data_IF_251808598215
#
_entry.id   IF_251808598215
#
_cell.length_a   1.000
_cell.length_b   1.000
_cell.length_c   1.000
_cell.angle_alpha   90.00
_cell.angle_beta   90.00
_cell.angle_gamma   90.00
#
_symmetry.space_group_name_H-M   'P 1'
#
loop_
_entity.id
_entity.type
_entity.pdbx_description
1 polymer ?
#
# COMPACT_ATOMS: atom_id res chain seq x y z
N UNK A 1 -16.02 -10.62 -19.36
CA UNK A 1 -16.86 -8.69 -18.95
C UNK A 1 -15.89 -8.49 -17.43
N UNK A 2 -15.98 -7.05 -17.73
CA UNK A 2 -14.46 -6.67 -16.61
C UNK A 2 -15.42 -5.35 -16.33
N UNK A 3 -14.87 -5.33 -14.95
CA UNK A 3 -15.22 -4.20 -14.13
C UNK A 3 -14.55 -3.33 -13.98
N UNK A 4 -14.13 -1.98 -14.26
CA UNK A 4 -13.15 -0.80 -13.88
C UNK A 4 -14.12 0.34 -13.04
N UNK A 5 -12.98 0.09 -11.71
CA UNK A 5 -12.76 0.84 -10.68
C UNK A 5 -12.36 2.06 -10.73
N UNK A 6 -12.70 3.17 -11.34
CA UNK A 6 -11.67 4.83 -11.07
C UNK A 6 -12.41 6.00 -10.07
N UNK A 7 -11.80 5.57 -8.92
CA UNK A 7 -11.80 6.70 -8.13
C UNK A 7 -11.18 8.48 -8.43
N UNK A 8 -11.88 9.19 -7.89
CA UNK A 8 -11.14 10.90 -8.42
C UNK A 8 -11.69 11.49 -7.10
N UNK A 9 -10.76 12.70 -7.13
CA UNK A 9 -10.93 13.59 -6.41
C UNK A 9 -9.98 15.14 -7.01
N UNK A 10 -11.15 16.16 -7.09
CA UNK A 10 -10.40 17.30 -7.55
C UNK A 10 -9.64 16.93 -9.04
N UNK A 11 -9.95 16.39 -9.94
CA UNK A 11 -8.62 15.59 -11.25
C UNK A 11 -10.08 15.32 -11.87
N UNK A 12 -11.09 16.23 -12.61
CA UNK A 12 -11.36 16.02 -13.86
C UNK A 12 -11.46 15.75 -15.01
N UNK A 13 -10.00 16.40 -15.50
CA UNK A 13 -9.28 16.43 -16.34
C UNK A 13 -9.02 15.32 -17.09
N UNK A 14 -7.95 15.14 -15.86
CA UNK A 14 -7.45 13.07 -16.08
C UNK A 14 -8.46 12.15 -16.04
N UNK A 15 -9.70 12.77 -14.98
CA UNK A 15 -10.80 11.57 -15.26
C UNK A 15 -12.06 11.25 -16.66
N UNK A 16 -11.77 12.38 -17.34
CA UNK A 16 -11.94 12.13 -18.69
C UNK A 16 -11.24 11.30 -19.92
N UNK A 17 -9.94 12.01 -19.40
CA UNK A 17 -8.98 10.67 -20.54
C UNK A 17 -9.23 9.63 -20.38
N UNK A 18 -8.90 8.98 -19.04
CA UNK A 18 -8.96 7.71 -18.71
C UNK A 18 -10.27 6.99 -18.64
N UNK A 19 -11.03 7.65 -18.77
CA UNK A 19 -12.55 7.49 -19.03
C UNK A 19 -13.17 6.85 -20.64
N UNK A 20 -12.71 7.72 -21.40
CA UNK A 20 -12.60 8.19 -22.89
C UNK A 20 -11.42 7.00 -23.64
N UNK A 21 -10.42 7.06 -22.71
CA UNK A 21 -9.27 5.60 -23.14
C UNK A 21 -10.57 4.64 -23.27
N UNK A 22 -11.65 4.22 -22.12
CA UNK A 22 -11.67 2.58 -21.64
C UNK A 22 -13.05 2.67 -22.54
N UNK A 23 -13.62 3.83 -23.07
CA UNK A 23 -14.89 3.99 -23.88
C UNK A 23 -13.83 3.46 -25.41
N UNK A 24 -12.80 4.03 -25.77
CA UNK A 24 -12.39 3.80 -27.02
C UNK A 24 -11.84 2.38 -27.05
N UNK A 25 -11.11 1.69 -25.87
CA UNK A 25 -10.12 0.43 -26.47
C UNK A 25 -10.98 -0.86 -25.62
N UNK A 26 -11.68 -0.45 -25.07
CA UNK A 26 -12.90 -1.52 -24.32
C UNK A 26 -14.48 -1.36 -23.84
N UNK A 27 -14.91 -0.75 -25.28
CA UNK A 27 -16.36 0.00 -24.56
C UNK A 27 -16.99 -1.11 -24.66
N UNK A 28 -16.96 -2.28 -24.02
CA UNK A 28 -17.52 -3.32 -23.45
C UNK A 28 -17.55 -3.88 -21.82
N UNK A 29 -16.75 -2.53 -21.51
CA UNK A 29 -15.98 -3.32 -20.04
C UNK A 29 -17.35 -2.05 -19.26
N UNK A 30 -17.49 -2.73 -18.01
CA UNK A 30 -18.34 -1.31 -17.50
C UNK A 30 -17.38 -0.77 -16.46
N UNK A 31 -17.69 0.37 -16.49
CA UNK A 31 -17.21 1.60 -16.05
C UNK A 31 -17.60 1.89 -14.62
N UNK A 32 -17.26 2.48 -13.19
CA UNK A 32 -17.16 2.73 -11.92
C UNK A 32 -16.87 3.66 -11.85
N UNK A 33 -17.03 5.19 -11.79
CA UNK A 33 -17.00 6.46 -11.05
C UNK A 33 -17.34 6.30 -9.90
N UNK A 34 -16.03 6.33 -8.88
CA UNK A 34 -16.16 6.88 -7.67
C UNK A 34 -16.01 8.41 -7.65
N UNK A 35 -16.13 9.52 -6.64
CA UNK A 35 -16.07 10.89 -6.27
C UNK A 35 -15.70 11.06 -5.22
N UNK A 36 -14.73 10.89 -4.52
CA UNK A 36 -14.42 11.25 -3.17
C UNK A 36 -14.54 12.51 -2.73
N UNK A 37 -15.47 12.93 -2.97
CA UNK A 37 -16.03 14.10 -2.63
C UNK A 37 -15.24 15.25 -2.94
N UNK A 38 -15.20 15.61 -4.09
CA UNK A 38 -14.86 16.88 -4.67
C UNK A 38 -15.76 17.74 -4.66
N UNK A 39 -15.15 19.27 -4.72
CA UNK A 39 -15.39 20.22 -4.23
C UNK A 39 -15.35 20.61 -5.82
N UNK A 40 -14.97 20.64 -7.06
CA UNK A 40 -14.90 21.10 -8.47
C UNK A 40 -15.82 20.35 -8.77
N UNK A 41 -15.78 20.40 -10.74
CA UNK A 41 -16.99 20.15 -11.50
C UNK A 41 -16.70 18.44 -11.39
N UNK A 42 -15.86 18.03 -10.74
CA UNK A 42 -15.87 16.47 -11.16
C UNK A 42 -17.01 15.65 -11.10
N UNK A 43 -17.98 15.55 -10.27
CA UNK A 43 -19.53 15.10 -10.07
C UNK A 43 -20.23 15.68 -10.26
N UNK A 44 -20.51 16.51 -11.48
CA UNK A 44 -21.23 16.87 -11.92
C UNK A 44 -21.21 16.56 -13.47
N UNK A 45 -19.81 16.64 -14.14
CA UNK A 45 -20.04 15.17 -15.36
C UNK A 45 -19.98 14.06 -14.84
N UNK A 46 -19.88 13.52 -13.44
CA UNK A 46 -19.77 11.71 -13.42
C UNK A 46 -21.13 11.33 -13.91
N UNK A 47 -21.84 12.53 -13.33
CA UNK A 47 -23.70 12.35 -13.06
C UNK A 47 -24.56 12.11 -15.02
N UNK A 48 -23.44 12.94 -15.44
CA UNK A 48 -23.93 12.75 -17.22
C UNK A 48 -23.03 11.69 -17.46
N UNK A 49 -22.73 10.32 -17.70
CA UNK A 49 -21.96 9.75 -18.25
C UNK A 49 -22.61 8.15 -17.40
N UNK A 50 -22.86 7.64 -18.94
CA UNK A 50 -23.45 6.69 -18.63
C UNK A 50 -22.62 5.17 -17.83
N UNK A 51 -22.46 5.10 -16.93
CA UNK A 51 -21.65 4.30 -15.99
C UNK A 51 -22.13 4.08 -14.37
N UNK A 52 -21.70 3.26 -13.90
CA UNK A 52 -22.07 3.17 -12.49
C UNK A 52 -21.31 4.35 -11.81
N UNK A 53 -22.08 5.05 -10.57
CA UNK A 53 -21.81 5.99 -9.86
C UNK A 53 -21.82 6.19 -8.57
N UNK A 54 -21.05 6.56 -7.74
CA UNK A 54 -21.09 6.61 -6.47
C UNK A 54 -19.93 7.85 -5.96
N UNK A 55 -20.58 8.78 -5.28
CA UNK A 55 -20.11 9.74 -4.28
C UNK A 55 -20.18 9.32 -2.56
N UNK A 56 -18.79 9.65 -2.03
CA UNK A 56 -18.62 9.71 -0.87
C UNK A 56 -19.36 11.58 -0.56
N UNK A 57 -19.78 11.46 0.62
CA UNK A 57 -20.01 12.89 1.48
C UNK A 57 -18.55 13.45 2.05
N UNK A 58 -17.58 12.56 2.18
CA UNK A 58 -16.54 13.37 2.49
C UNK A 58 -15.40 12.94 1.55
N UNK A 59 -14.10 13.31 2.11
CA UNK A 59 -12.57 12.38 1.62
C UNK A 59 -12.45 11.32 2.28
N UNK A 60 -12.61 10.10 2.22
CA UNK A 60 -12.88 8.91 2.36
C UNK A 60 -11.29 8.02 2.24
N UNK A 61 -10.91 8.50 0.97
CA UNK A 61 -9.39 8.00 -0.23
C UNK A 61 -9.48 6.92 -0.68
N UNK A 62 -8.98 7.14 -1.51
CA UNK A 62 -8.68 5.48 -2.72
C UNK A 62 -9.40 4.33 -2.11
N UNK A 63 -8.17 3.92 -0.90
CA UNK A 63 -8.23 2.69 -0.20
C UNK A 63 -9.74 2.18 -0.20
N UNK A 64 -10.92 3.01 0.45
CA UNK A 64 -12.02 2.58 0.94
C UNK A 64 -12.77 3.04 -0.52
N UNK A 65 -12.43 3.71 -1.81
CA UNK A 65 -13.41 3.71 -2.72
C UNK A 65 -13.22 2.61 -3.76
N UNK A 66 -12.34 2.14 -3.71
CA UNK A 66 -11.66 1.08 -4.36
C UNK A 66 -12.41 -0.81 -4.17
N UNK A 67 -12.57 -0.55 -2.67
CA UNK A 67 -13.71 -1.67 -2.34
C UNK A 67 -14.98 -1.18 -2.44
N UNK A 68 -15.33 0.26 -2.30
CA UNK A 68 -16.93 0.26 -2.88
C UNK A 68 -16.94 0.10 -4.14
N UNK A 69 -16.00 0.73 -4.96
CA UNK A 69 -16.17 0.09 -6.39
C UNK A 69 -16.17 -1.51 -6.60
N UNK A 70 -15.46 -2.28 -6.14
CA UNK A 70 -15.56 -3.79 -6.36
C UNK A 70 -16.84 -4.22 -5.58
N UNK A 71 -17.54 -3.73 -4.76
CA UNK A 71 -18.68 -4.38 -3.72
C UNK A 71 -20.09 -3.96 -5.19
N UNK A 72 -19.91 -2.32 -6.01
CA UNK A 72 -20.56 -2.29 -6.89
C UNK A 72 -20.82 -3.05 -8.20
N UNK A 73 -19.42 -3.18 -8.52
CA UNK A 73 -19.26 -4.14 -9.80
C UNK A 73 -20.31 -5.27 -10.07
N UNK A 74 -20.61 -5.31 -11.22
CA UNK A 74 -21.97 -6.70 -11.83
C UNK A 74 -20.86 -7.41 -12.50
N UNK A 75 -19.55 -7.65 -13.18
CA UNK A 75 -18.97 -8.84 -13.45
C UNK A 75 -18.25 -9.59 -12.54
N UNK A 76 -17.89 -10.72 -13.07
CA UNK A 76 -16.66 -11.49 -11.90
C UNK A 76 -15.45 -10.77 -11.87
N UNK A 77 -14.92 -10.49 -12.86
CA UNK A 77 -13.73 -9.39 -13.06
C UNK A 77 -13.91 -8.43 -13.10
N UNK A 78 -12.74 -7.82 -12.11
CA UNK A 78 -12.65 -6.93 -11.58
C UNK A 78 -11.36 -6.32 -11.73
N UNK A 79 -11.31 -4.88 -12.11
CA UNK A 79 -9.77 -4.06 -11.94
C UNK A 79 -9.46 -2.92 -11.65
N UNK A 80 -8.64 -2.31 -10.90
CA UNK A 80 -8.67 -0.65 -10.63
C UNK A 80 -7.94 0.27 -11.70
N UNK A 81 -8.40 1.34 -11.81
CA UNK A 81 -7.39 2.13 -12.47
C UNK A 81 -7.02 3.63 -11.53
N UNK A 82 -6.53 4.36 -11.74
CA UNK A 82 -6.07 5.39 -11.01
C UNK A 82 -6.64 6.60 -12.23
N UNK A 83 -7.22 7.86 -11.57
CA UNK A 83 -7.61 8.58 -12.68
C UNK A 83 -6.91 9.08 -13.34
N UNK A 84 -5.21 9.11 -13.68
CA UNK A 84 -4.17 9.44 -14.30
C UNK A 84 -3.48 8.45 -14.75
N UNK A 85 -4.21 7.24 -15.41
CA UNK A 85 -4.07 6.78 -16.42
C UNK A 85 -4.98 6.53 -17.29
N UNK A 86 -3.91 6.05 -18.74
CA UNK A 86 -4.65 5.55 -20.10
C UNK A 86 -4.42 4.36 -20.49
N UNK A 87 -5.76 3.73 -20.39
CA UNK A 87 -5.28 2.56 -21.30
C UNK A 87 -4.98 2.28 -22.94
N UNK A 88 -4.42 1.41 -23.06
CA UNK A 88 -3.95 1.25 -24.28
C UNK A 88 -4.69 0.36 -25.39
N UNK A 89 -4.32 -0.02 -26.56
CA UNK A 89 -5.22 -1.21 -27.60
C UNK A 89 -4.76 -2.65 -26.91
N UNK A 90 -6.13 -2.97 -26.99
CA UNK A 90 -6.24 -4.61 -26.32
C UNK A 90 -5.60 -4.72 -24.89
N UNK A 91 -6.39 -3.49 -24.51
CA UNK A 91 -5.42 -4.03 -22.80
C UNK A 91 -6.02 -5.07 -22.19
N UNK A 92 -7.49 -5.17 -22.00
CA UNK A 92 -8.43 -6.23 -21.46
C UNK A 92 -7.63 -7.77 -22.29
N UNK A 93 -7.90 -7.97 -23.10
CA UNK A 93 -7.61 -9.01 -23.68
C UNK A 93 -6.31 -9.47 -23.22
N UNK A 94 -5.38 -8.92 -23.43
CA UNK A 94 -3.61 -9.09 -23.22
C UNK A 94 -3.60 -9.20 -21.36
N UNK A 95 -4.50 -8.64 -20.30
CA UNK A 95 -4.99 -9.09 -19.06
C UNK A 95 -5.21 -10.77 -18.93
N UNK A 96 -6.82 -10.68 -19.38
CA UNK A 96 -7.58 -11.57 -19.30
C UNK A 96 -6.78 -12.94 -19.51
N UNK A 97 -5.89 -12.94 -20.87
CA UNK A 97 -5.24 -14.29 -21.08
C UNK A 97 -4.40 -15.00 -20.15
N UNK A 98 -4.13 -14.34 -19.17
CA UNK A 98 -3.23 -14.49 -17.76
C UNK A 98 -3.69 -14.75 -16.95
N UNK A 99 -5.40 -14.23 -16.59
CA UNK A 99 -5.94 -14.56 -15.19
C UNK A 99 -6.41 -15.83 -15.31
N UNK A 100 -6.23 -16.55 -14.36
CA UNK A 100 -7.17 -17.64 -13.38
C UNK A 100 -7.06 -17.43 -11.86
N UNK A 101 -8.20 -18.51 -10.92
CA UNK A 101 -8.19 -17.99 -9.55
C UNK A 101 -7.29 -18.37 -9.22
N UNK A 102 -7.06 -17.18 -8.20
CA UNK A 102 -6.23 -17.00 -7.10
C UNK A 102 -4.79 -16.76 -7.89
N UNK A 103 -4.94 -15.53 -9.16
CA UNK A 103 -4.17 -15.21 -9.98
C UNK A 103 -4.72 -13.62 -9.74
N UNK A 104 -3.49 -12.38 -9.89
CA UNK A 104 -3.71 -11.02 -9.99
C UNK A 104 -2.46 -10.38 -11.46
N UNK A 105 -3.34 -10.33 -12.18
CA UNK A 105 -2.30 -9.79 -13.41
C UNK A 105 -2.65 -8.30 -13.69
N UNK A 106 -1.70 -7.44 -13.22
CA UNK A 106 -0.91 -6.16 -14.02
C UNK A 106 -0.54 -5.74 -15.28
N UNK A 107 -0.94 -4.70 -15.45
CA UNK A 107 0.02 -4.26 -16.72
C UNK A 107 1.16 -3.56 -16.96
N UNK A 108 1.70 -3.72 -17.97
CA UNK A 108 3.13 -2.91 -17.92
C UNK A 108 3.16 -1.37 -18.07
N UNK A 109 3.24 -0.53 -16.88
CA UNK A 109 3.59 0.84 -17.20
C UNK A 109 4.21 1.55 -18.10
N UNK A 110 3.67 2.51 -19.02
CA UNK A 110 4.28 3.73 -19.92
C UNK A 110 4.48 4.78 -18.65
N UNK A 111 5.66 5.65 -18.45
CA UNK A 111 5.64 6.33 -17.82
C UNK A 111 6.35 7.64 -18.23
N UNK A 112 6.09 8.84 -18.37
CA UNK A 112 6.86 9.99 -18.09
C UNK A 112 8.50 9.80 -17.23
N UNK A 113 9.45 10.24 -17.84
CA UNK A 113 11.19 10.39 -16.71
C UNK A 113 11.21 11.32 -15.71
N UNK A 114 10.12 10.94 -14.57
CA UNK A 114 9.70 11.43 -13.79
C UNK A 114 10.48 10.85 -12.03
N UNK A 115 10.38 9.56 -12.34
CA UNK A 115 10.68 8.63 -11.47
C UNK A 115 11.80 7.69 -11.99
N UNK A 116 12.76 7.15 -11.67
CA UNK A 116 13.83 6.40 -11.88
C UNK A 116 13.32 5.12 -12.76
N UNK A 117 14.61 4.72 -13.95
CA UNK A 117 14.14 3.63 -14.72
C UNK A 117 14.09 2.53 -13.97
N UNK A 118 13.00 1.34 -14.41
CA UNK A 118 12.71 0.09 -13.31
C UNK A 118 12.00 -1.27 -14.95
N UNK A 119 12.95 -2.43 -14.42
CA UNK A 119 12.98 -3.42 -15.31
C UNK A 119 10.89 -3.56 -15.64
N UNK A 120 10.22 -2.95 -14.58
CA UNK A 120 8.80 -3.31 -14.47
C UNK A 120 8.10 -2.21 -15.28
N UNK A 121 8.78 -1.75 -16.03
CA UNK A 121 8.00 -0.46 -16.66
C UNK A 121 8.85 0.00 -17.99
N UNK A 122 8.20 0.75 -18.65
CA UNK A 122 8.72 1.38 -20.06
C UNK A 122 8.75 3.47 -19.37
N UNK A 123 9.96 3.64 -19.96
CA UNK A 123 10.31 5.36 -19.72
C UNK A 123 10.20 5.58 -20.92
N UNK A 124 8.64 6.59 -21.09
CA UNK A 124 8.73 7.11 -22.25
C UNK A 124 7.51 8.55 -22.10
N UNK A 125 7.82 9.40 -22.72
CA UNK A 125 7.24 10.65 -22.56
C UNK A 125 6.10 10.98 -23.63
N UNK A 126 4.93 11.01 -23.38
CA UNK A 126 3.93 11.57 -24.28
C UNK A 126 3.31 12.60 -23.54
N UNK A 127 3.88 12.89 -22.72
CA UNK A 127 3.10 14.44 -22.14
C UNK A 127 2.34 13.80 -20.30
N UNK A 128 2.40 15.12 -19.71
CA UNK A 128 2.23 14.59 -18.59
C UNK A 128 1.18 15.61 -17.97
N UNK A 129 0.87 17.09 -18.86
CA UNK A 129 -0.41 17.43 -18.72
C UNK A 129 -1.21 17.56 -19.47
N UNK A 130 -2.66 18.11 -19.51
CA UNK A 130 -3.57 18.10 -20.23
C UNK A 130 -3.10 18.55 -22.00
N UNK A 131 -2.34 19.95 -21.80
CA UNK A 131 -2.07 20.94 -22.84
C UNK A 131 -0.90 19.91 -23.71
N UNK A 132 -0.05 18.89 -22.95
CA UNK A 132 0.71 18.08 -23.88
C UNK A 132 1.11 17.37 -24.20
N UNK A 133 -0.48 16.12 -23.70
CA UNK A 133 -0.87 14.95 -23.67
C UNK A 133 -1.27 14.29 -25.19
N UNK A 134 -0.29 13.43 -25.91
CA UNK A 134 -0.21 13.03 -26.77
C UNK A 134 -0.81 11.37 -26.57
N UNK A 135 -1.74 11.21 -26.59
CA UNK A 135 -2.56 9.86 -26.38
C UNK A 135 -2.14 9.47 -27.57
N UNK A 136 -2.45 10.21 -29.02
CA UNK A 136 -2.26 9.53 -30.41
C UNK A 136 -0.46 8.82 -30.22
N UNK A 137 0.23 9.38 -30.10
CA UNK A 137 1.42 9.17 -30.54
C UNK A 137 2.12 7.72 -28.62
N UNK A 138 1.22 7.81 -27.85
CA UNK A 138 1.09 6.60 -26.90
C UNK A 138 0.62 5.46 -27.28
N UNK A 139 -0.52 5.51 -28.20
CA UNK A 139 -1.19 4.25 -28.95
C UNK A 139 -0.93 3.91 -30.10
N UNK A 140 0.08 4.51 -31.36
CA UNK A 140 0.96 4.40 -32.02
C UNK A 140 1.76 3.83 -31.55
N UNK A 141 2.96 3.87 -30.49
CA UNK A 141 4.01 3.18 -29.38
C UNK A 141 3.58 1.96 -29.58
N UNK A 142 2.54 1.80 -28.45
CA UNK A 142 1.70 0.77 -28.44
C UNK A 142 1.72 -0.38 -29.05
N UNK A 143 1.08 -0.06 -30.17
CA UNK A 143 0.77 -0.95 -31.55
C UNK A 143 2.12 -1.43 -31.99
N UNK A 144 3.18 -0.11 -32.02
CA UNK A 144 4.70 -0.63 -32.89
C UNK A 144 4.94 -1.75 -31.77
N UNK A 145 5.02 -1.85 -30.34
CA UNK A 145 5.87 -2.03 -29.52
C UNK A 145 5.46 -3.95 -29.65
N UNK A 146 6.42 -4.61 -30.63
CA UNK A 146 6.34 -5.96 -30.84
C UNK A 146 6.58 -7.01 -29.52
N UNK A 147 6.38 -6.90 -28.50
CA UNK A 147 6.47 -7.99 -27.51
C UNK A 147 6.14 -9.36 -28.02
N UNK A 148 6.48 -10.21 -27.17
CA UNK A 148 6.46 -11.65 -27.67
C UNK A 148 5.01 -11.65 -27.10
N UNK A 149 4.10 -12.40 -27.62
CA UNK A 149 2.76 -12.38 -27.19
C UNK A 149 2.80 -13.27 -26.29
N UNK A 150 2.00 -12.97 -25.19
CA UNK A 150 2.29 -13.69 -23.45
C UNK A 150 3.24 -13.76 -22.78
N UNK A 151 4.23 -12.88 -22.93
CA UNK A 151 5.06 -12.98 -22.49
C UNK A 151 4.31 -12.03 -20.64
N UNK A 152 5.20 -12.81 -19.81
CA UNK A 152 4.74 -12.29 -18.60
C UNK A 152 6.13 -11.96 -17.60
N UNK A 153 6.44 -11.18 -16.60
CA UNK A 153 7.33 -11.41 -15.67
C UNK A 153 6.84 -11.58 -14.13
N UNK A 154 7.01 -11.56 -13.15
CA UNK A 154 6.79 -11.26 -11.58
C UNK A 154 6.52 -9.57 -11.14
N UNK A 155 6.66 -9.13 -11.93
CA UNK A 155 6.00 -7.80 -11.42
C UNK A 155 5.21 -7.33 -10.46
N UNK A 156 4.74 -6.23 -10.03
CA UNK A 156 3.31 -6.08 -9.10
C UNK A 156 3.02 -4.41 -9.14
N UNK A 157 2.41 -3.83 -9.71
CA UNK A 157 1.70 -2.38 -9.46
C UNK A 157 0.41 -2.22 -9.90
N UNK A 158 0.12 -1.12 -9.88
CA UNK A 158 -0.94 -1.15 -10.28
C UNK A 158 -0.90 -0.58 -11.55
N UNK A 159 -1.89 -0.56 -12.37
CA UNK A 159 -2.98 -1.13 -12.10
C UNK A 159 -2.96 -2.82 -12.52
N UNK A 160 -4.25 -3.43 -11.74
CA UNK A 160 -4.56 -4.89 -11.66
C UNK A 160 -5.90 -5.45 -11.82
N UNK A 161 -5.92 -6.74 -12.31
CA UNK A 161 -7.38 -7.19 -12.40
C UNK A 161 -6.84 -8.57 -11.77
N UNK A 162 -8.59 -9.15 -11.07
CA UNK A 162 -8.61 -10.08 -10.91
C UNK A 162 -9.76 -11.00 -10.63
N UNK A 163 -10.20 -11.96 -10.05
CA UNK A 163 -11.38 -11.84 -9.83
C UNK A 163 -12.20 -11.67 -8.44
N UNK A 164 -13.57 -11.20 -8.57
CA UNK A 164 -13.99 -10.22 -7.72
C UNK A 164 -13.81 -11.14 -6.31
N UNK A 165 -14.43 -12.57 -6.62
CA UNK A 165 -14.08 -13.54 -5.21
C UNK A 165 -13.05 -13.38 -4.51
N UNK A 166 -12.09 -13.78 -5.36
CA UNK A 166 -10.48 -13.31 -4.79
C UNK A 166 -10.23 -12.40 -4.32
N UNK A 167 -10.64 -10.96 -3.76
CA UNK A 167 -10.33 -10.13 -3.74
C UNK A 167 -11.31 -9.68 -2.35
N UNK A 168 -12.55 -10.24 -2.24
CA UNK A 168 -13.57 -10.67 -0.99
C UNK A 168 -12.44 -11.59 -0.29
N UNK A 169 -12.28 -12.64 -0.53
CA UNK A 169 -11.81 -13.81 -0.03
C UNK A 169 -10.85 -13.07 1.18
N UNK A 170 -9.88 -12.39 0.58
CA UNK A 170 -9.17 -11.90 1.65
C UNK A 170 -9.31 -10.44 2.26
N UNK A 171 -10.78 -10.69 2.14
CA UNK A 171 -11.25 -8.99 2.92
C UNK A 171 -11.09 -7.48 2.38
N UNK A 172 -11.05 -7.72 0.80
CA UNK A 172 -10.52 -6.34 0.51
C UNK A 172 -9.10 -5.64 0.58
N UNK A 173 -8.47 -4.46 0.76
CA UNK A 173 -7.96 -3.50 1.49
C UNK A 173 -7.88 -3.51 2.74
N UNK A 174 -7.08 -3.28 3.44
CA UNK A 174 -7.05 -2.41 4.96
C UNK A 174 -7.28 -1.22 5.02
N UNK A 175 -8.81 -1.16 5.68
CA UNK A 175 -8.95 0.09 6.03
C UNK A 175 -8.10 0.75 7.03
N UNK A 176 -7.16 0.65 7.48
CA UNK A 176 -5.93 1.15 8.31
C UNK A 176 -5.27 1.92 7.38
N UNK A 177 -4.89 1.73 6.63
CA UNK A 177 -3.88 2.67 5.12
C UNK A 177 -5.21 3.72 4.64
N UNK A 178 -6.20 3.98 5.12
CA UNK A 178 -7.21 4.53 4.30
C UNK A 178 -6.99 6.02 4.88
N UNK A 179 -6.62 7.57 4.23
CA UNK A 179 -7.52 7.15 2.77
C UNK A 179 -6.07 6.63 1.99
N UNK A 180 -5.14 6.88 2.11
CA UNK A 180 -3.67 6.04 1.34
C UNK A 180 -2.11 6.81 2.18
N UNK A 181 -1.24 6.44 1.64
CA UNK A 181 -0.47 5.09 0.88
C UNK A 181 -0.34 3.95 1.23
N UNK A 182 0.30 2.76 1.16
CA UNK A 182 0.75 1.61 1.41
C UNK A 182 -0.03 0.46 1.25
N UNK A 183 -1.61 0.64 1.19
CA UNK A 183 -2.62 0.02 0.62
C UNK A 183 -2.03 -1.60 -0.27
N UNK A 184 -1.52 -0.64 -0.96
CA UNK A 184 -1.09 -1.37 -2.12
C UNK A 184 0.05 -2.48 -1.95
N UNK A 185 0.97 -1.84 -1.02
CA UNK A 185 2.21 -2.82 -0.44
C UNK A 185 1.72 -3.62 0.31
N UNK A 186 0.31 -3.27 0.73
CA UNK A 186 -0.33 -4.05 1.92
C UNK A 186 -1.31 -5.33 1.24
N UNK A 187 -1.94 -4.97 0.56
CA UNK A 187 -2.55 -6.14 -0.11
C UNK A 187 -1.93 -7.04 -1.17
N UNK A 188 -0.81 -6.42 -1.63
CA UNK A 188 0.19 -7.47 -2.38
C UNK A 188 0.92 -8.55 -1.48
N UNK A 189 1.33 -7.96 -0.62
CA UNK A 189 1.91 -8.91 0.15
C UNK A 189 0.91 -9.83 1.00
N UNK A 190 -0.11 -10.18 1.30
CA UNK A 190 -1.29 -10.67 1.54
C UNK A 190 -1.83 -11.81 0.84
N UNK A 191 -1.61 -11.18 -0.93
CA UNK A 191 -2.41 -12.22 -1.54
C UNK A 191 -1.24 -13.24 -1.91
N UNK A 192 0.04 -12.58 -1.80
CA UNK A 192 1.34 -13.90 -1.59
C UNK A 192 1.16 -14.99 -0.81
N UNK A 193 0.77 -13.95 0.65
CA UNK A 193 0.78 -15.25 1.78
C UNK A 193 -0.06 -16.14 1.29
N UNK A 194 -1.32 -15.70 0.42
CA UNK A 194 -2.31 -16.44 0.78
C UNK A 194 -2.02 -17.21 -0.59
N UNK A 195 -1.45 -17.45 -1.34
CA UNK A 195 -0.76 -18.15 -2.29
C UNK A 195 -1.41 -17.77 -3.53
N UNK A 196 -1.52 -16.34 -3.98
CA UNK A 196 -1.80 -16.00 -4.74
C UNK A 196 -0.94 -15.80 -5.78
N UNK A 197 -0.86 -16.11 -7.33
CA UNK A 197 0.11 -15.89 -7.80
C UNK A 197 0.33 -14.41 -8.79
N UNK A 198 1.25 -13.68 -8.94
CA UNK A 198 1.40 -11.95 -9.01
C UNK A 198 1.78 -11.86 -10.42
N UNK A 199 1.00 -11.73 -11.68
CA UNK A 199 1.88 -12.12 -12.71
C UNK A 199 1.68 -10.28 -13.42
N UNK A 200 2.73 -10.11 -14.14
CA UNK A 200 2.60 -8.80 -14.91
C UNK A 200 2.82 -8.78 -16.34
N UNK A 201 1.92 -9.07 -17.04
CA UNK A 201 1.24 -8.73 -18.29
C UNK A 201 2.08 -7.97 -19.07
N UNK A 202 3.18 -8.49 -20.33
CA UNK A 202 4.07 -7.50 -21.06
C UNK A 202 4.03 -7.05 -22.36
N UNK A 203 2.59 -7.09 -22.57
CA UNK A 203 1.80 -6.86 -23.80
C UNK A 203 0.53 -6.06 -23.20
N UNK A 204 0.11 -5.93 -22.17
CA UNK A 204 -1.32 -4.48 -21.76
C UNK A 204 -0.19 -3.74 -21.24
N UNK A 205 -0.82 -2.98 -21.92
CA UNK A 205 0.13 -1.54 -21.86
C UNK A 205 -1.05 -0.36 -21.15
N UNK A 206 -0.66 0.48 -19.96
CA UNK A 206 -2.08 1.53 -20.11
C UNK A 206 0.02 3.06 -19.49
N UNK A 207 -0.56 4.00 -20.01
CA UNK A 207 0.29 5.64 -19.90
C UNK A 207 -0.08 6.05 -18.58
N UNK A 208 0.92 5.79 -17.63
CA UNK A 208 0.34 6.41 -16.59
C UNK A 208 0.81 7.91 -16.29
N UNK A 209 0.93 8.96 -16.05
CA UNK A 209 0.91 10.22 -16.43
C UNK A 209 1.73 10.33 -14.79
N UNK A 210 1.82 10.17 -13.76
CA UNK A 210 2.49 10.07 -12.24
C UNK A 210 1.94 11.13 -11.47
N UNK A 211 1.59 10.96 -10.32
CA UNK A 211 1.80 11.71 -9.21
C UNK A 211 0.82 12.66 -9.76
N UNK A 212 -0.32 12.53 -10.56
CA UNK A 212 -1.69 13.73 -11.20
C UNK A 212 -2.91 12.98 -10.39
N UNK A 213 -2.64 11.53 -9.76
CA UNK A 213 -3.66 10.94 -9.07
C UNK A 213 -3.84 11.83 -7.58
N UNK A 214 -4.34 10.88 -6.55
CA UNK A 214 -4.38 11.75 -5.31
C UNK A 214 -3.44 12.51 -4.64
N UNK A 215 -2.17 12.22 -5.54
CA UNK A 215 -0.98 13.30 -4.59
C UNK A 215 -1.07 14.35 -5.41
N UNK A 216 -2.17 14.95 -6.57
CA UNK A 216 -1.63 16.09 -6.95
C UNK A 216 -2.34 17.32 -6.53
N UNK A 217 -1.68 18.37 -6.39
CA UNK A 217 -2.34 19.84 -6.35
C UNK A 217 -1.63 20.82 -7.10
N UNK A 218 -2.93 21.49 -7.55
CA UNK A 218 -2.34 22.61 -8.38
C UNK A 218 -1.61 23.30 -7.79
N UNK A 219 -1.88 23.88 -6.57
CA UNK A 219 -1.51 25.04 -5.88
C UNK A 219 0.19 24.81 -5.50
N UNK A 220 0.32 23.87 -5.14
CA UNK A 220 1.63 23.47 -4.35
C UNK A 220 2.69 22.04 -5.36
N UNK A 221 2.03 21.83 -6.80
CA UNK A 221 2.22 20.76 -7.36
C UNK A 221 2.20 19.77 -6.37
N UNK A 222 3.07 18.36 -6.29
CA UNK A 222 2.66 17.23 -5.58
C UNK A 222 3.08 17.24 -4.21
N UNK A 223 3.15 16.30 -3.42
CA UNK A 223 3.03 16.21 -2.02
C UNK A 223 2.85 17.18 -0.96
N UNK A 224 1.34 17.75 -0.79
CA UNK A 224 1.51 18.73 0.07
C UNK A 224 1.35 18.17 1.32
N UNK A 225 1.00 19.12 2.42
CA UNK A 225 1.46 19.47 3.58
C UNK A 225 0.12 18.12 4.36
N UNK A 226 -1.13 17.59 3.67
CA UNK A 226 -2.40 16.85 3.55
C UNK A 226 -1.13 15.26 3.46
N UNK A 227 -0.84 15.59 2.17
CA UNK A 227 -0.35 14.19 1.38
C UNK A 227 0.70 13.50 2.66
N UNK A 228 1.92 14.24 2.92
CA UNK A 228 2.84 14.16 3.92
C UNK A 228 2.02 13.67 5.02
N UNK A 229 1.34 14.41 5.24
CA UNK A 229 0.54 13.88 7.48
C UNK A 229 0.40 12.72 7.19
N UNK A 230 -0.74 12.26 6.11
CA UNK A 230 -1.23 11.01 6.21
C UNK A 230 -0.37 9.88 5.32
N UNK A 231 0.82 10.17 4.95
CA UNK A 231 1.75 9.18 4.30
C UNK A 231 2.70 8.32 5.74
N UNK A 232 2.90 9.56 6.53
CA UNK A 232 3.71 9.82 7.45
C UNK A 232 2.87 8.98 8.73
N UNK A 233 0.86 8.86 8.73
CA UNK A 233 0.49 7.94 9.75
C UNK A 233 0.75 6.62 9.30
N UNK A 234 0.29 6.33 7.38
CA UNK A 234 0.22 5.03 7.02
C UNK A 234 1.21 4.28 6.86
N UNK A 235 2.50 5.24 7.07
CA UNK A 235 4.00 4.29 7.13
C UNK A 235 3.78 3.97 8.64
N UNK A 236 3.55 4.65 9.49
CA UNK A 236 3.63 4.26 11.18
C UNK A 236 2.62 3.14 10.75
N UNK A 237 1.80 3.06 10.44
CA UNK A 237 0.69 1.92 10.32
C UNK A 237 1.11 0.66 10.09
N UNK A 238 1.76 0.75 9.10
CA UNK A 238 2.73 -0.16 8.11
C UNK A 238 3.76 -1.36 8.90
N UNK A 239 4.53 -0.28 9.70
CA UNK A 239 5.73 -0.41 10.61
C UNK A 239 4.29 -1.40 12.00
N UNK A 240 3.58 -1.31 12.27
CA UNK A 240 2.95 -1.95 12.80
C UNK A 240 2.27 -3.03 12.70
N UNK A 241 1.76 -3.06 11.97
CA UNK A 241 1.06 -4.16 10.83
C UNK A 241 2.61 -4.97 10.47
N UNK A 242 3.14 -5.09 9.53
CA UNK A 242 4.49 -5.68 9.40
C UNK A 242 5.41 -5.74 9.82
N UNK A 243 5.97 -4.86 10.72
CA UNK A 243 7.05 -5.23 11.68
C UNK A 243 8.36 -4.64 11.07
N UNK A 244 8.09 -4.45 10.02
CA UNK A 244 9.61 -4.19 8.90
C UNK A 244 9.11 -2.93 7.96
N UNK A 245 9.76 -2.38 6.51
CA UNK A 245 10.12 -1.55 5.98
C UNK A 245 9.26 -2.28 4.62
N UNK A 246 8.72 -1.76 3.76
CA UNK A 246 8.20 -2.06 2.23
C UNK A 246 9.99 -3.16 1.60
N UNK A 247 9.77 -4.07 1.00
CA UNK A 247 11.09 -4.41 0.37
C UNK A 247 10.18 -4.89 -0.98
N UNK A 248 10.87 -4.73 -1.75
CA UNK A 248 10.28 -5.29 -3.14
C UNK A 248 11.81 -5.49 -4.33
N UNK A 249 11.93 -6.52 -4.88
CA UNK A 249 12.73 -6.76 -5.75
C UNK A 249 13.03 -5.80 -6.91
N UNK A 250 13.61 -6.13 -7.76
CA UNK A 250 13.80 -5.21 -9.17
C UNK A 250 12.86 -4.99 -10.48
N UNK A 251 11.78 -5.87 -9.51
CA UNK A 251 10.60 -6.05 -10.60
C UNK A 251 9.49 -5.28 -9.71
N UNK A 252 9.23 -4.79 -8.87
CA UNK A 252 8.80 -4.70 -8.08
C UNK A 252 7.91 -5.10 -7.16
N UNK A 253 8.27 -6.69 -7.29
CA UNK A 253 7.61 -7.87 -6.54
C UNK A 253 8.25 -8.20 -5.11
N UNK A 254 6.67 -8.13 -4.19
CA UNK A 254 6.91 -7.83 -2.98
C UNK A 254 7.74 -8.98 -1.70
N UNK A 255 8.79 -8.80 -1.28
CA UNK A 255 9.64 -9.35 -0.41
C UNK A 255 8.77 -9.36 0.52
N UNK A 256 8.69 -9.92 1.27
CA UNK A 256 7.80 -10.70 2.51
C UNK A 256 9.29 -11.24 3.68
N UNK A 257 9.24 -9.91 5.00
CA UNK A 257 9.43 -10.58 5.75
C UNK A 257 9.07 -11.23 6.91
N UNK A 258 9.50 -11.80 7.70
CA UNK A 258 8.71 -12.39 9.03
C UNK A 258 8.67 -11.52 10.17
N UNK A 259 6.79 -12.00 10.13
CA UNK A 259 6.77 -10.75 11.45
C UNK A 259 6.59 -11.90 12.73
N UNK A 260 7.43 -11.12 13.84
CA UNK A 260 7.37 -11.88 15.19
C UNK A 260 6.82 -11.05 15.96
N UNK A 261 6.23 -11.59 17.02
CA UNK A 261 6.03 -11.20 18.41
C UNK A 261 6.82 -10.59 19.17
N UNK A 262 7.60 -9.19 19.36
CA UNK A 262 8.70 -8.76 19.58
C UNK A 262 8.28 -7.25 20.59
N UNK A 263 8.97 -7.54 21.92
CA UNK A 263 8.73 -6.70 22.91
C UNK A 263 9.78 -5.96 22.88
N UNK A 264 9.97 -4.30 23.41
CA UNK A 264 10.95 -3.39 23.43
C UNK A 264 10.76 -3.37 25.01
N UNK A 265 11.97 -3.67 26.25
CA UNK A 265 11.99 -3.13 27.21
C UNK A 265 12.99 -1.52 27.49
N UNK A 266 12.42 -0.71 27.81
CA UNK A 266 13.22 0.29 27.85
C UNK A 266 13.81 1.55 29.07
N UNK A 267 14.08 1.54 29.55
CA UNK A 267 14.88 2.31 30.87
C UNK A 267 14.81 3.91 30.37
N UNK A 268 14.64 4.89 31.31
CA UNK A 268 15.08 6.24 30.89
C UNK A 268 14.24 6.86 29.43
N UNK A 269 13.39 6.04 29.34
CA UNK A 269 12.65 6.41 27.52
C UNK A 269 11.89 7.69 28.04
N UNK A 270 12.19 8.48 26.69
CA UNK A 270 11.76 9.69 26.73
C UNK A 270 10.45 9.81 25.77
N UNK A 271 9.66 10.70 25.06
CA UNK A 271 8.45 10.71 24.30
C UNK A 271 9.14 10.66 23.22
N UNK A 272 9.90 11.33 22.47
CA UNK A 272 10.62 11.22 21.21
C UNK A 272 10.57 9.49 20.68
N UNK A 273 11.76 9.46 21.50
CA UNK A 273 12.07 7.83 21.30
C UNK A 273 10.90 6.82 21.81
N UNK A 274 10.32 6.83 22.84
CA UNK A 274 8.97 6.18 22.42
C UNK A 274 8.12 6.18 21.25
N UNK A 275 7.70 7.63 20.73
CA UNK A 275 7.25 7.52 19.39
C UNK A 275 8.11 7.18 18.50
N UNK A 276 9.27 7.27 18.12
CA UNK A 276 10.23 6.61 17.06
C UNK A 276 10.10 5.03 17.32
N UNK A 277 9.94 4.26 18.41
CA UNK A 277 10.10 3.02 18.15
C UNK A 277 8.72 2.48 18.85
N UNK A 278 7.97 2.59 18.94
CA UNK A 278 6.34 2.05 19.21
C UNK A 278 6.08 1.27 17.82
N UNK A 279 6.24 1.45 16.93
CA UNK A 279 5.98 1.58 15.59
C UNK A 279 6.19 -0.07 15.01
N UNK A 280 7.71 -0.13 15.63
CA UNK A 280 8.50 -1.35 14.96
C UNK A 280 8.54 -2.59 15.77
N UNK A 281 7.78 -2.70 17.32
CA UNK A 281 7.10 -3.74 18.34
C UNK A 281 5.92 -4.13 18.26
N UNK A 282 5.56 -5.06 18.60
CA UNK A 282 3.80 -5.54 19.02
C UNK A 282 3.89 -4.65 20.31
N UNK A 283 4.39 -4.61 21.75
CA UNK A 283 4.49 -4.44 22.83
C UNK A 283 5.99 -3.29 23.18
N UNK A 284 5.98 -2.13 23.76
CA UNK A 284 6.70 -1.92 24.63
C UNK A 284 6.56 -1.30 26.03
N UNK A 285 7.37 -1.79 26.66
CA UNK A 285 7.26 -1.55 28.16
C UNK A 285 8.58 -0.62 28.81
N UNK A 286 7.79 0.47 29.28
CA UNK A 286 8.77 1.63 29.38
C UNK A 286 8.53 2.11 31.45
N UNK A 287 9.53 2.42 31.83
CA UNK A 287 9.52 2.94 33.24
C UNK A 287 8.50 4.13 33.45
N UNK A 288 7.33 3.90 33.66
CA UNK A 288 6.26 5.53 33.59
C UNK A 288 5.46 4.82 35.10
N UNK A 289 5.60 5.10 36.28
CA UNK A 289 4.86 4.65 37.68
C UNK A 289 3.98 5.73 37.47
N UNK A 290 4.16 6.52 36.75
CA UNK A 290 2.89 7.62 37.24
C UNK A 290 1.95 7.74 35.87
N UNK A 291 2.32 6.84 34.41
CA UNK A 291 1.84 7.29 33.72
C UNK A 291 1.48 8.28 32.62
N UNK A 292 2.65 9.23 33.32
CA UNK A 292 2.25 10.34 31.97
C UNK A 292 3.10 10.11 31.01
N UNK A 293 3.85 9.50 30.39
CA UNK A 293 4.78 9.33 29.35
C UNK A 293 3.64 8.87 28.50
N UNK A 294 3.06 7.92 29.54
CA UNK A 294 1.62 6.93 28.35
C UNK A 294 0.80 7.68 28.11
N UNK A 295 0.44 8.81 29.26
CA UNK A 295 -0.89 9.33 28.93
C UNK A 295 -0.67 10.31 27.81
N UNK A 296 0.66 11.07 27.43
CA UNK A 296 0.72 11.86 26.37
C UNK A 296 1.42 11.18 24.98
N UNK A 297 2.07 9.95 25.14
CA UNK A 297 1.87 9.46 23.56
C UNK A 297 0.33 9.01 23.26
N UNK A 298 -0.87 8.41 23.79
CA UNK A 298 -1.73 8.32 24.00
C UNK A 298 -2.54 9.67 23.21
N UNK A 299 -2.78 10.55 23.87
CA UNK A 299 -3.30 11.79 23.62
C UNK A 299 -2.81 12.29 21.75
N UNK A 300 -1.72 11.73 21.58
CA UNK A 300 -1.14 12.48 20.66
C UNK A 300 -1.14 11.40 18.89
N UNK A 301 -1.12 10.05 19.46
CA UNK A 301 -1.04 8.97 18.50
C UNK A 301 -2.24 8.40 18.55
N UNK A 302 -2.97 8.17 19.56
CA UNK A 302 -4.12 6.70 19.54
C UNK A 302 -5.02 7.16 18.51
N UNK A 303 -5.42 8.75 18.09
CA UNK A 303 -6.20 9.42 16.76
C UNK A 303 -5.49 8.70 15.43
N UNK A 304 -4.45 8.48 15.50
CA UNK A 304 -3.32 8.01 14.25
C UNK A 304 -4.08 6.55 13.68
N UNK A 305 -4.20 5.37 14.62
CA UNK A 305 -4.65 4.04 14.35
C UNK A 305 -5.56 3.42 14.49
N UNK A 306 -5.84 2.62 14.86
CA UNK A 306 -7.08 1.67 15.12
C UNK A 306 -6.16 0.48 15.78
N UNK A 307 -5.05 0.48 16.38
CA UNK A 307 -4.26 -0.43 17.07
C UNK A 307 -4.52 0.42 18.31
N UNK A 308 -5.14 -0.44 19.62
CA UNK A 308 -5.63 -0.22 20.63
C UNK A 308 -4.37 0.17 21.83
N UNK A 309 -3.33 1.67 21.51
CA UNK A 309 -1.65 2.26 22.19
C UNK A 309 -1.73 1.31 23.47
N UNK A 310 -3.15 1.04 24.40
CA UNK A 310 -3.20 1.04 25.88
C UNK A 310 -2.51 -0.79 26.22
N UNK A 311 -2.73 -1.25 24.95
CA UNK A 311 -2.40 -2.86 24.83
C UNK A 311 -0.91 -2.94 24.17
N UNK A 312 -0.44 -1.57 23.83
CA UNK A 312 0.72 -1.89 23.47
C UNK A 312 1.93 -1.28 23.64
N UNK A 313 1.44 -0.15 24.42
CA UNK A 313 2.56 0.82 25.40
C UNK A 313 2.04 0.80 27.39
N UNK A 314 3.10 -0.04 27.57
CA UNK A 314 2.97 -0.67 29.24
C UNK A 314 3.64 -0.09 30.12
N UNK A 315 3.98 -0.35 31.39
CA UNK A 315 4.89 -0.67 32.35
C UNK A 315 5.29 -1.02 32.82
N UNK A 316 6.99 -1.49 33.26
CA UNK A 316 7.61 -2.42 33.47
C UNK A 316 7.01 -2.50 34.77
N UNK A 317 6.21 -2.19 35.72
CA UNK A 317 6.37 -2.90 37.36
C UNK A 317 4.91 -3.59 37.17
N UNK A 318 4.19 -3.48 36.42
CA UNK A 318 2.89 -4.59 36.24
C UNK A 318 2.63 -5.45 35.43
N UNK A 319 3.60 -6.13 34.67
CA UNK A 319 3.69 -7.12 33.85
C UNK A 319 5.63 -7.71 33.36
N UNK A 320 4.99 -8.99 32.60
CA UNK A 320 6.52 -9.73 32.63
C UNK A 320 6.43 -9.79 31.38
N UNK A 321 7.33 -9.13 30.68
CA UNK A 321 7.54 -9.20 29.14
C UNK A 321 8.10 -10.62 28.68
N UNK A 322 8.54 -11.10 29.79
CA UNK A 322 9.28 -12.28 28.91
C UNK A 322 8.29 -13.49 29.16
N UNK A 323 7.51 -13.78 29.64
CA UNK A 323 6.31 -14.29 29.81
C UNK A 323 5.13 -14.09 28.54
N UNK A 324 5.09 -12.61 28.17
CA UNK A 324 4.15 -12.54 27.59
C UNK A 324 4.59 -12.02 25.60
N UNK A 325 5.81 -12.46 25.39
CA UNK A 325 6.46 -12.08 24.49
C UNK A 325 7.68 -13.23 24.13
N UNK A 326 7.46 -13.48 22.49
CA UNK A 326 8.24 -14.31 22.13
C UNK A 326 9.98 -14.11 22.06
N UNK A 327 10.09 -12.50 21.60
CA UNK A 327 11.50 -11.95 21.20
C UNK A 327 10.72 -10.77 22.37
N UNK A 328 12.26 -10.50 23.20
CA UNK A 328 12.58 -9.75 24.06
C UNK A 328 13.58 -8.57 23.63
N UNK A 329 13.76 -7.44 24.04
CA UNK A 329 14.82 -6.22 23.32
C UNK A 329 15.23 -5.49 24.41
N UNK A 330 15.74 -5.42 25.35
CA UNK A 330 16.12 -4.63 26.77
C UNK A 330 17.46 -3.66 27.04
N UNK A 331 17.06 -2.44 26.91
CA UNK A 331 18.12 -1.58 26.78
C UNK A 331 17.86 -0.48 27.81
N UNK A 332 19.02 0.24 27.88
CA UNK A 332 18.55 1.80 28.22
C UNK A 332 18.79 2.82 27.50
N UNK A 333 17.70 3.76 26.99
CA UNK A 333 17.48 5.02 26.27
C UNK A 333 18.86 6.00 26.20
N UNK A 334 19.75 5.95 27.31
CA UNK A 334 20.57 7.02 27.31
C UNK A 334 22.06 6.01 26.36
N UNK A 335 21.83 5.22 26.08
CA UNK A 335 22.96 4.48 25.39
C UNK A 335 22.57 4.22 23.90
N UNK A 336 21.16 4.62 23.44
CA UNK A 336 20.40 4.47 22.29
C UNK A 336 21.56 5.32 21.21
N UNK A 337 21.99 4.72 20.11
CA UNK A 337 22.55 5.49 19.03
C UNK A 337 21.47 5.63 17.96
N UNK A 338 21.85 6.29 16.59
CA UNK A 338 21.71 6.01 15.54
C UNK A 338 22.09 4.52 14.62
N UNK A 339 23.20 3.72 15.36
CA UNK A 339 23.47 2.53 14.89
C UNK A 339 22.13 1.60 15.78
N UNK A 340 21.93 1.91 16.56
CA UNK A 340 21.10 0.98 17.48
C UNK A 340 19.83 1.24 17.06
N UNK A 341 19.33 2.45 16.51
CA UNK A 341 18.32 2.37 15.44
C UNK A 341 18.33 1.64 14.25
N UNK A 342 19.06 1.77 13.55
CA UNK A 342 19.63 0.49 12.37
C UNK A 342 19.19 -0.39 12.70
N UNK A 343 19.83 -0.89 13.48
CA UNK A 343 19.83 -2.41 14.18
C UNK A 343 17.94 -3.04 14.46
N UNK A 344 17.50 -1.69 14.86
CA UNK A 344 15.92 -1.99 15.30
C UNK A 344 15.11 -2.26 13.41
N UNK A 345 15.61 -1.52 12.84
CA UNK A 345 15.00 -1.44 11.37
C UNK A 345 14.94 -2.54 10.36
N UNK A 346 16.55 -3.31 11.03
CA UNK A 346 16.70 -4.79 10.55
C UNK A 346 16.27 -5.66 10.93
N UNK A 347 15.92 -6.12 12.44
CA UNK A 347 15.97 -6.63 13.73
C UNK A 347 15.26 -8.07 13.38
N UNK A 348 14.60 -8.09 12.55
CA UNK A 348 13.64 -9.25 11.53
C UNK A 348 14.28 -10.10 11.00
N UNK A 349 14.71 -9.58 10.37
CA UNK A 349 16.14 -9.87 9.11
C UNK A 349 17.28 -10.69 10.05
N UNK A 350 18.02 -10.36 10.94
CA UNK A 350 18.89 -10.89 11.92
C UNK A 350 18.18 -11.70 12.61
N UNK A 351 16.86 -11.59 13.19
CA UNK A 351 16.39 -12.87 14.06
C UNK A 351 16.17 -14.28 13.10
N UNK A 352 15.99 -13.80 11.72
CA UNK A 352 15.71 -14.88 10.49
C UNK A 352 16.72 -15.18 10.38
N UNK A 353 18.10 -14.51 10.45
CA UNK A 353 19.41 -15.18 9.72
C UNK A 353 20.17 -15.90 10.37
N UNK A 354 20.26 -15.80 11.55
CA UNK A 354 20.33 -16.19 12.97
C UNK A 354 19.84 -17.43 13.24
N UNK A 355 18.28 -17.78 13.11
CA UNK A 355 17.54 -18.87 13.96
C UNK A 355 17.70 -19.37 14.91
N UNK A 356 18.27 -18.64 15.74
CA UNK A 356 19.11 -19.13 17.63
C UNK A 356 17.99 -18.60 18.24
N UNK A 357 18.08 -19.71 19.36
CA UNK A 357 16.96 -19.06 20.57
C UNK A 357 18.01 -18.90 21.92
N UNK A 358 17.38 -18.44 22.89
CA UNK A 358 18.23 -18.06 24.31
C UNK A 358 18.49 -16.10 24.47
N UNK A 359 19.87 -16.46 25.16
CA UNK A 359 20.24 -14.95 25.10
C UNK A 359 21.26 -14.22 24.47
N UNK A 360 21.44 -13.13 23.72
CA UNK A 360 21.98 -12.66 23.14
C UNK A 360 22.36 -11.13 23.26
N UNK A 361 23.54 -10.55 22.97
CA UNK A 361 24.05 -9.22 23.67
C UNK A 361 24.25 -8.89 21.95
N UNK A 362 23.77 -7.56 21.54
CA UNK A 362 23.98 -6.93 20.47
C UNK A 362 24.20 -5.50 20.72
N UNK A 363 25.24 -4.49 20.31
CA UNK A 363 24.87 -3.35 20.81
C UNK A 363 25.14 -2.68 21.93
N UNK A 364 23.87 -2.38 21.98
CA UNK A 364 22.99 -1.79 23.28
C UNK A 364 22.31 -2.82 24.17
N UNK A 365 22.20 -3.99 23.28
CA UNK A 365 20.36 -4.35 23.31
C UNK A 365 20.87 -6.12 24.10
N UNK A 366 20.28 -6.18 25.22
CA UNK A 366 20.14 -7.76 25.48
C UNK A 366 18.63 -8.05 25.10
N UNK A 367 19.24 -9.27 24.27
CA UNK A 367 17.83 -9.94 23.34
C UNK A 367 17.43 -11.78 24.51
N UNK A 368 16.48 -11.58 24.67
CA UNK A 368 15.81 -12.79 24.75
C UNK A 368 15.13 -13.64 23.72
N UNK A 369 15.42 -14.60 23.30
CA UNK A 369 14.63 -14.99 22.17
C UNK A 369 14.07 -16.43 22.80
N UNK A 370 12.97 -16.38 22.94
CA UNK A 370 12.02 -17.61 23.69
C UNK A 370 11.43 -18.74 22.26
N UNK A 371 10.70 -17.57 20.97
CA UNK A 371 10.49 -18.23 20.25
C UNK A 371 11.12 -17.56 18.90
N UNK A 372 10.93 -18.05 17.68
CA UNK A 372 11.19 -17.53 16.46
C UNK A 372 9.61 -17.90 15.90
N UNK A 373 8.43 -17.88 16.48
CA UNK A 373 7.28 -18.33 15.53
C UNK A 373 6.78 -16.94 14.55
N UNK A 374 6.51 -17.17 13.20
CA UNK A 374 6.02 -16.40 12.48
C UNK A 374 4.59 -15.68 12.51
N UNK A 375 4.38 -15.00 12.65
CA UNK A 375 2.76 -14.62 12.46
C UNK A 375 1.83 -13.91 11.14
N UNK A 376 2.42 -14.43 10.66
CA UNK A 376 2.32 -14.38 9.05
C UNK A 376 0.38 -14.53 8.84
N UNK A 377 0.13 -15.57 9.26
CA UNK A 377 -1.03 -16.48 9.02
C UNK A 377 -2.29 -15.23 9.16
N UNK A 378 -2.32 -14.29 10.55
CA UNK A 378 -3.58 -13.54 11.27
C UNK A 378 -3.38 -12.23 10.29
N UNK A 379 -2.29 -11.58 9.63
CA UNK A 379 -2.02 -10.65 8.52
C UNK A 379 -3.05 -10.54 6.97
N UNK A 380 -3.52 -12.15 6.60
CA UNK A 380 -3.66 -12.11 5.55
C UNK A 380 -5.05 -12.32 5.12
N UNK A 381 -6.06 -12.03 5.84
CA UNK A 381 -7.17 -11.41 6.35
C UNK A 381 -7.87 -10.26 7.07
N UNK A 382 -7.78 -9.27 6.58
CA UNK A 382 -8.80 -8.28 7.13
C UNK A 382 -10.26 -8.41 8.07
N UNK A 383 -10.30 -8.64 8.85
CA UNK A 383 -11.83 -8.19 9.54
C UNK A 383 -12.06 -6.97 9.09
N UNK A 384 -12.87 -6.61 8.38
CA UNK A 384 -13.83 -5.22 8.78
C UNK A 384 -15.01 -5.06 9.39
#
# INVERSE_FOLDING_TARGET
MISFIVPSYNNLQHLKNVYASIQKHEPQAEVILLDDGSTDDTWKWIQEQDCIKYRSETRVGHTILYDKGIELATNDIVGILHADMIVGPNYVANLVKHLKPKTVVCATRIEPPLHPEGKEKIIRDFGMDFDTLDIKSFEDFVNELQLVEGQTTRGMFAPWILYKEDFQAIGGHDPLFAPFPYEDSDIFQRWIMAGYELIQSRDAFVYHLTCRGHRWNEQVGRDDDYYKTVSQRAARNYLRKWGSWIKNDELQYPIINPKYNIAYVIKACNLDLLSALEPWCDMIYIEDEMGVLQAAYYETEQRNTSYDLKKRVLTIEYNDPKAENDIVVEFDAKQFTQQSYNIIQQLSEILKESGEVGEFEVDVFKITINSLTEYQNDLIVCNN
#
